data_IF_035556875721
#
_entry.id   IF_035556875721
#
_cell.length_a   1.000
_cell.length_b   1.000
_cell.length_c   1.000
_cell.angle_alpha   90.00
_cell.angle_beta   90.00
_cell.angle_gamma   90.00
#
_symmetry.space_group_name_H-M   'P 1'
#
loop_
_entity.id
_entity.type
_entity.pdbx_description
1 polymer ?
#
# COMPACT_ATOMS: atom_id res chain seq x y z
N UNK A 1 -15.01 -7.57 -20.05
CA UNK A 1 -14.81 -7.73 -18.97
C UNK A 1 -13.95 -9.82 -18.73
N UNK A 2 -12.84 -9.06 -18.72
CA UNK A 2 -12.09 -11.14 -18.71
C UNK A 2 -12.34 -11.79 -17.70
N UNK A 3 -12.81 -13.21 -18.45
CA UNK A 3 -13.19 -14.25 -17.99
C UNK A 3 -11.94 -15.35 -17.71
N UNK A 4 -10.56 -14.76 -18.04
CA UNK A 4 -9.86 -15.85 -17.82
C UNK A 4 -8.69 -15.39 -16.60
N UNK A 5 -9.30 -14.06 -16.21
CA UNK A 5 -8.47 -13.45 -15.17
C UNK A 5 -9.10 -13.79 -14.02
N UNK A 6 -10.52 -14.27 -14.14
CA UNK A 6 -11.43 -14.63 -12.84
C UNK A 6 -11.24 -16.33 -12.43
N UNK A 7 -10.60 -17.10 -13.07
CA UNK A 7 -10.29 -18.75 -13.03
C UNK A 7 -9.04 -18.82 -12.75
N UNK A 8 -8.29 -17.56 -12.61
CA UNK A 8 -6.48 -17.18 -11.84
C UNK A 8 -6.58 -17.19 -10.55
N UNK A 9 -7.62 -16.46 -10.38
CA UNK A 9 -7.79 -15.86 -8.65
C UNK A 9 -7.27 -16.79 -7.69
N UNK A 10 -8.00 -17.97 -7.34
CA UNK A 10 -7.23 -18.79 -6.64
C UNK A 10 -6.27 -19.09 -6.59
N UNK A 11 -5.47 -19.09 -7.59
CA UNK A 11 -3.92 -19.86 -8.06
C UNK A 11 -2.68 -18.33 -7.88
N UNK A 12 -3.07 -17.33 -7.87
CA UNK A 12 -2.55 -16.29 -8.46
C UNK A 12 -1.89 -15.78 -7.43
N UNK A 13 -1.12 -15.86 -6.68
CA UNK A 13 -0.27 -15.98 -5.00
C UNK A 13 -0.42 -13.87 -5.44
N UNK A 14 -0.21 -13.19 -6.38
CA UNK A 14 -0.03 -11.78 -6.38
C UNK A 14 -1.62 -11.48 -6.16
N UNK A 15 -2.70 -11.80 -6.32
CA UNK A 15 -4.19 -11.39 -6.06
C UNK A 15 -4.32 -11.43 -4.41
N UNK A 16 -3.11 -11.49 -3.67
CA UNK A 16 -3.16 -11.30 -2.36
C UNK A 16 -1.72 -10.11 -1.82
N UNK A 17 -2.23 -8.67 -2.61
CA UNK A 17 -1.10 -7.56 -2.80
C UNK A 17 -1.06 -7.39 -0.83
N UNK A 18 -0.18 -7.22 -0.65
CA UNK A 18 -0.15 -6.25 0.61
C UNK A 18 -0.24 -4.85 0.51
N UNK A 19 -0.88 -3.93 1.93
CA UNK A 19 -1.86 -2.73 1.99
C UNK A 19 -0.75 -1.89 0.77
N UNK A 20 -0.72 -0.99 0.23
CA UNK A 20 -0.15 0.40 0.07
C UNK A 20 0.24 0.89 1.63
N UNK A 21 1.55 1.77 1.21
CA UNK A 21 2.19 2.23 2.26
C UNK A 21 1.56 2.92 3.02
N UNK A 22 0.42 3.78 2.08
CA UNK A 22 0.00 5.23 2.79
C UNK A 22 -1.00 4.84 3.36
N UNK A 23 -1.84 3.55 3.05
CA UNK A 23 -3.10 3.11 3.86
C UNK A 23 -2.28 2.32 4.91
N UNK A 24 -1.64 1.58 5.17
CA UNK A 24 -0.76 1.49 6.40
C UNK A 24 -0.31 2.83 7.47
N UNK A 25 0.10 4.06 6.70
CA UNK A 25 0.36 5.07 7.38
C UNK A 25 -1.24 5.66 8.18
N UNK A 26 -2.17 5.96 7.26
CA UNK A 26 -3.44 6.70 7.63
C UNK A 26 -3.72 5.24 8.49
N UNK A 27 -3.36 4.10 8.85
CA UNK A 27 -3.88 3.01 9.70
C UNK A 27 -3.41 3.15 11.13
N UNK A 28 -2.27 3.45 11.10
CA UNK A 28 -1.51 3.67 12.18
C UNK A 28 -1.70 5.07 12.64
N UNK A 29 -1.70 6.50 11.88
CA UNK A 29 -2.06 7.34 12.46
C UNK A 29 -3.40 7.88 13.28
N UNK A 30 -4.36 6.64 12.87
CA UNK A 30 -5.61 5.98 13.23
C UNK A 30 -5.95 5.21 14.40
N UNK A 31 -4.77 5.21 14.32
CA UNK A 31 -4.71 3.46 15.74
C UNK A 31 -5.81 2.52 15.46
N UNK A 32 -5.87 2.15 14.23
CA UNK A 32 -6.82 1.45 13.50
C UNK A 32 -5.62 0.04 13.09
N UNK A 33 -6.01 -1.13 13.42
CA UNK A 33 -5.56 -2.28 13.20
C UNK A 33 -5.68 -2.80 12.15
N UNK A 34 -4.98 -2.85 10.85
CA UNK A 34 -5.52 -3.48 10.10
C UNK A 34 -5.45 -5.21 9.86
N UNK A 35 -4.39 -5.54 10.36
CA UNK A 35 -4.16 -7.09 10.93
C UNK A 35 -5.45 -8.13 11.04
N UNK A 36 -6.20 -7.29 11.95
CA UNK A 36 -7.65 -7.76 12.45
C UNK A 36 -8.79 -7.93 11.23
N UNK A 37 -8.12 -7.64 10.32
CA UNK A 37 -9.37 -7.94 8.86
C UNK A 37 -8.68 -8.70 7.85
N UNK A 38 -9.28 -10.05 7.18
CA UNK A 38 -8.54 -10.55 6.15
C UNK A 38 -8.92 -9.65 5.10
N UNK A 39 -7.39 -9.64 4.50
CA UNK A 39 -7.37 -8.82 2.99
C UNK A 39 -8.20 -9.04 2.37
N UNK A 40 -8.21 -10.37 1.68
CA UNK A 40 -9.98 -10.46 0.93
C UNK A 40 -11.31 -10.18 1.29
N UNK A 41 -11.53 -9.90 1.83
CA UNK A 41 -12.93 -9.23 3.27
C UNK A 41 -13.10 -8.42 2.55
N UNK A 42 -14.36 -8.18 2.34
CA UNK A 42 -14.94 -7.14 2.23
C UNK A 42 -15.31 -5.67 2.98
N UNK A 43 -15.13 -6.41 4.51
CA UNK A 43 -14.58 -5.02 5.66
C UNK A 43 -13.28 -4.63 5.27
N UNK A 44 -11.98 -5.69 5.41
CA UNK A 44 -11.28 -4.75 4.79
C UNK A 44 -10.90 -3.98 3.14
N UNK A 45 -11.64 -3.95 2.22
CA UNK A 45 -11.84 -3.40 1.48
C UNK A 45 -12.67 -1.93 1.47
N UNK A 46 -13.63 -2.11 2.39
CA UNK A 46 -14.16 -0.74 2.90
C UNK A 46 -13.36 -0.24 3.87
N UNK A 47 -12.46 -0.79 4.74
CA UNK A 47 -11.60 0.36 5.78
C UNK A 47 -10.66 0.77 5.12
N UNK A 48 -9.62 0.32 4.18
CA UNK A 48 -8.56 0.57 2.73
C UNK A 48 -9.51 1.89 1.75
N UNK A 49 -10.45 1.60 1.40
CA UNK A 49 -11.37 2.96 0.83
C UNK A 49 -11.91 4.01 1.85
N UNK A 50 -11.88 4.03 3.27
CA UNK A 50 -12.29 4.73 3.47
C UNK A 50 -10.77 5.57 4.26
N UNK A 51 -9.81 4.99 4.53
CA UNK A 51 -8.73 5.81 4.28
C UNK A 51 -7.69 6.32 3.44
N UNK A 52 -8.20 5.96 2.10
CA UNK A 52 -7.90 6.52 1.33
C UNK A 52 -8.39 7.94 0.75
N UNK A 53 -9.78 7.66 1.73
CA UNK A 53 -10.99 8.54 0.73
C UNK A 53 -10.51 9.78 1.99
N UNK A 54 -10.40 9.70 2.84
CA UNK A 54 -9.95 10.53 4.27
C UNK A 54 -8.61 11.44 4.33
N UNK A 55 -7.54 10.47 3.12
CA UNK A 55 -6.45 11.14 3.37
C UNK A 55 -6.32 12.61 3.42
N UNK A 56 -6.99 13.24 2.52
CA UNK A 56 -6.79 14.98 2.36
C UNK A 56 -7.43 15.54 3.90
N UNK A 57 -7.98 15.23 4.40
CA UNK A 57 -8.32 15.51 5.20
C UNK A 57 -7.55 15.36 7.04
N UNK A 58 -6.81 14.36 6.66
CA UNK A 58 -5.70 14.29 7.52
C UNK A 58 -4.44 14.67 7.03
N UNK A 59 -4.23 15.77 5.84
CA UNK A 59 -3.18 15.82 6.07
C UNK A 59 -1.77 15.07 5.39
N UNK A 60 -1.84 13.67 4.95
CA UNK A 60 -0.87 13.13 4.67
C UNK A 60 -0.79 13.13 3.55
N UNK A 61 -1.21 13.53 2.77
CA UNK A 61 -1.01 14.08 1.03
C UNK A 61 0.45 14.86 0.80
N UNK A 62 1.04 14.48 1.49
CA UNK A 62 2.37 15.39 1.01
C UNK A 62 3.18 16.48 1.17
N UNK A 63 2.49 17.22 1.95
CA UNK A 63 2.51 18.87 2.20
C UNK A 63 2.99 19.30 3.51
N UNK A 64 3.15 18.14 4.75
CA UNK A 64 3.92 18.40 5.92
C UNK A 64 5.15 17.53 5.74
N UNK A 65 6.66 18.18 6.34
CA UNK A 65 7.66 17.93 6.20
C UNK A 65 7.84 16.91 7.50
N UNK A 66 7.02 15.99 7.72
CA UNK A 66 7.23 15.04 8.86
C UNK A 66 9.05 14.06 8.75
N UNK A 67 9.34 14.59 10.25
CA UNK A 67 10.77 13.89 10.70
C UNK A 67 10.45 12.44 10.09
N UNK A 68 10.04 12.26 9.85
CA UNK A 68 9.72 10.42 9.27
C UNK A 68 9.66 10.03 7.71
N UNK A 69 9.72 11.10 7.04
CA UNK A 69 9.52 10.66 5.87
C UNK A 69 11.32 11.00 5.14
N UNK A 70 12.21 11.66 5.76
CA UNK A 70 13.79 11.59 5.67
C UNK A 70 14.40 10.37 5.64
N UNK A 71 14.03 9.41 6.46
CA UNK A 71 14.62 7.92 6.94
C UNK A 71 14.13 7.13 5.82
N UNK A 72 12.65 6.79 5.19
CA UNK A 72 12.04 6.06 4.38
C UNK A 72 11.54 5.69 3.55
N UNK A 73 11.99 6.96 2.39
CA UNK A 73 11.62 7.20 1.13
C UNK A 73 11.85 6.43 -0.05
N UNK A 74 13.53 5.78 0.21
CA UNK A 74 14.05 5.35 -0.85
C UNK A 74 15.17 4.09 -0.79
N UNK A 75 14.21 3.23 0.40
CA UNK A 75 14.78 1.81 -0.33
C UNK A 75 14.11 0.95 -1.28
N UNK A 76 14.41 1.36 -2.88
CA UNK A 76 14.31 0.52 -3.92
C UNK A 76 15.39 -0.74 -3.88
N UNK A 77 15.40 -1.94 -4.22
CA UNK A 77 16.38 -2.48 -4.22
C UNK A 77 16.65 -2.51 -5.32
N UNK A 78 17.77 -1.98 -5.37
CA UNK A 78 18.63 -1.88 -6.71
C UNK A 78 19.01 -3.28 -7.84
N UNK A 79 18.09 -3.00 -8.63
CA UNK A 79 17.91 -4.07 -9.68
C UNK A 79 19.59 -4.24 -10.83
N UNK A 80 20.23 -5.22 -9.93
CA UNK A 80 21.63 -5.63 -10.79
C UNK A 80 21.80 -5.20 -12.19
N UNK A 81 22.68 -3.83 -12.54
CA UNK A 81 23.17 -4.03 -13.43
C UNK A 81 22.82 -2.93 -14.65
N UNK A 82 23.70 -1.75 -14.90
CA UNK A 82 23.98 -1.20 -16.19
C UNK A 82 25.19 -0.37 -16.22
N UNK A 83 26.43 -0.42 -17.06
CA UNK A 83 27.67 -0.31 -17.08
C UNK A 83 27.98 1.40 -16.58
N UNK A 84 29.35 1.69 -15.75
CA UNK A 84 30.01 2.82 -16.12
C UNK A 84 30.69 2.98 -17.08
N UNK A 85 31.29 4.27 -17.66
CA UNK A 85 32.31 5.01 -18.64
C UNK A 85 33.06 5.66 -17.81
N UNK A 86 33.73 5.48 -18.07
CA UNK A 86 35.36 6.23 -18.10
C UNK A 86 35.15 7.51 -19.15
#
# INVERSE_FOLDING_TARGET
MNIFLRELRPFWTRADPTPLPTVERLAKHLSTDLNRYSRKSLVFARVEAGLIRRRREIGLDGSTNSRWDREHFFRRDPVSGAHKPS
#
